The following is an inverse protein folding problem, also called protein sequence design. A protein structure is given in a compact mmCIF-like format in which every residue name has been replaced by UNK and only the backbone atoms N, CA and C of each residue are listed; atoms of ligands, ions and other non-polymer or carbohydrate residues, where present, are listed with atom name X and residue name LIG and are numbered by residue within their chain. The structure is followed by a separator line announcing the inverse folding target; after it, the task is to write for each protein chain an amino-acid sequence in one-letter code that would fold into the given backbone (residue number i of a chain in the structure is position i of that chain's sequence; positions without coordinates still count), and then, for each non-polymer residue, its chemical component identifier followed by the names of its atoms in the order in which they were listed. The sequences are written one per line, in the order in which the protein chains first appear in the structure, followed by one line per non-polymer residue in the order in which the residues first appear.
data_IF_166020729642
#
_entry.id   IF_166020729642
#
_cell.length_a   1.000
_cell.length_b   1.000
_cell.length_c   1.000
_cell.angle_alpha   90.00
_cell.angle_beta   90.00
_cell.angle_gamma   90.00
#
_symmetry.space_group_name_H-M   'P 1'
#
loop_
_entity.id
_entity.type
_entity.pdbx_description
1 polymer ?
#
# COMPACT_ATOMS: atom_id res chain seq x y z
N UNK A 1 -32.92 1.44 2.78
CA UNK A 1 -32.74 0.10 1.98
C UNK A 1 -31.67 0.64 0.98
N UNK A 2 -32.10 1.33 0.01
CA UNK A 2 -31.05 1.67 -1.30
C UNK A 2 -29.58 1.16 -1.09
N UNK A 3 -29.02 2.07 -0.39
CA UNK A 3 -27.33 1.61 0.23
C UNK A 3 -27.45 0.26 0.78
N UNK A 4 -28.19 -0.48 1.34
CA UNK A 4 -28.10 -1.95 2.01
C UNK A 4 -28.51 -2.66 0.57
N UNK A 5 -29.06 -1.97 0.29
CA UNK A 5 -29.86 -3.33 -1.33
C UNK A 5 -28.21 -3.06 -2.24
N UNK A 6 -27.84 -1.94 -2.57
CA UNK A 6 -26.69 -1.97 -3.38
C UNK A 6 -25.51 -2.84 -2.97
N UNK A 7 -25.08 -2.42 -0.97
CA UNK A 7 -24.22 -3.70 -0.89
C UNK A 7 -24.54 -5.41 -0.94
N UNK A 8 -25.12 -5.36 -0.29
CA UNK A 8 -26.11 -6.97 -0.83
C UNK A 8 -25.98 -7.81 -2.49
N UNK A 9 -26.06 -6.73 -3.48
CA UNK A 9 -25.72 -6.36 -4.71
C UNK A 9 -24.11 -6.61 -5.38
N UNK A 10 -23.13 -6.43 -4.42
CA UNK A 10 -21.84 -6.36 -4.53
C UNK A 10 -21.42 -4.92 -5.07
N UNK A 11 -22.32 -3.81 -5.31
CA UNK A 11 -22.46 -3.05 -5.90
C UNK A 11 -21.41 -1.81 -5.48
N UNK A 12 -21.09 -2.18 -3.54
CA UNK A 12 -20.06 -1.40 -2.96
C UNK A 12 -19.43 -2.15 -1.83
N UNK A 13 -18.74 -1.71 -1.56
CA UNK A 13 -18.26 -2.69 -0.22
C UNK A 13 -17.01 -2.42 0.65
N UNK A 14 -16.42 -2.84 1.56
CA UNK A 14 -15.69 -2.40 2.50
C UNK A 14 -14.23 -3.05 2.15
N UNK A 15 -12.99 -2.90 1.81
CA UNK A 15 -11.47 -2.99 1.40
C UNK A 15 -10.58 -2.65 2.41
N UNK A 16 -9.59 -3.13 1.98
CA UNK A 16 -8.52 -2.64 2.34
C UNK A 16 -7.28 -2.04 1.46
N UNK A 17 -6.70 -1.03 1.65
CA UNK A 17 -5.36 -0.11 0.90
C UNK A 17 -4.30 -1.05 1.43
N UNK A 18 -3.48 -1.44 0.76
CA UNK A 18 -2.13 -1.67 0.97
C UNK A 18 -1.31 -1.43 -0.03
N UNK A 19 0.15 -0.68 0.55
CA UNK A 19 1.16 -0.14 -0.26
C UNK A 19 2.34 -1.18 -0.19
N UNK A 20 2.77 -1.63 -1.00
CA UNK A 20 3.62 -2.19 -0.90
C UNK A 20 5.14 -1.32 -1.82
N UNK A 21 6.28 -1.12 -1.60
CA UNK A 21 7.23 -1.16 -1.98
C UNK A 21 8.57 -1.87 -3.12
N UNK A 22 8.55 -1.82 -3.79
CA UNK A 22 10.03 -2.25 -4.49
C UNK A 22 10.83 -1.44 -5.12
N UNK A 23 11.70 -2.08 -5.50
CA UNK A 23 12.90 -1.14 -6.05
C UNK A 23 13.61 -2.94 -7.13
N UNK A 24 13.54 -2.62 -8.64
CA UNK A 24 13.70 -3.46 -9.37
C UNK A 24 12.94 -4.72 -9.61
N UNK A 25 11.72 -4.41 -9.78
CA UNK A 25 10.49 -5.68 -9.15
C UNK A 25 11.17 -6.89 -7.68
N UNK A 26 12.08 -6.08 -7.00
CA UNK A 26 12.20 -6.86 -5.71
C UNK A 26 11.14 -5.90 -4.50
N UNK A 27 10.50 -6.53 -3.91
CA UNK A 27 9.53 -6.36 -2.59
C UNK A 27 10.59 -5.67 -1.52
N UNK A 28 10.82 -4.58 -0.89
CA UNK A 28 11.59 -4.12 -0.40
C UNK A 28 11.14 -4.04 1.42
N UNK A 29 9.89 -3.85 1.41
CA UNK A 29 9.48 -4.58 2.75
C UNK A 29 8.25 -4.73 3.12
N UNK A 30 8.00 -6.32 3.64
CA UNK A 30 6.99 -7.29 4.04
C UNK A 30 5.88 -6.41 4.91
N UNK A 31 6.46 -5.68 5.45
CA UNK A 31 5.64 -4.62 6.47
C UNK A 31 4.86 -3.45 5.74
N UNK A 32 3.82 -4.36 4.53
CA UNK A 32 2.90 -3.56 3.85
C UNK A 32 2.45 -2.08 4.71
N UNK A 33 2.12 -0.74 4.40
CA UNK A 33 1.57 -0.06 4.96
C UNK A 33 -0.29 -0.50 4.78
N UNK A 34 -0.94 -0.46 5.28
CA UNK A 34 -2.05 -1.01 5.46
C UNK A 34 -3.55 -0.35 6.33
N UNK A 35 -4.55 0.10 5.64
CA UNK A 35 -5.41 0.06 6.18
C UNK A 35 -7.17 -0.55 6.11
N UNK A 36 -7.65 -1.19 6.65
CA UNK A 36 -8.98 -2.22 6.47
C UNK A 36 -10.34 -0.69 6.61
N UNK A 37 -11.22 -1.36 5.90
CA UNK A 37 -12.58 -1.01 6.64
C UNK A 37 -12.96 0.49 5.64
N UNK A 38 -12.24 0.84 4.49
CA UNK A 38 -12.63 2.19 3.44
C UNK A 38 -13.55 1.75 2.73
N UNK A 39 -14.50 2.13 2.56
CA UNK A 39 -15.68 1.99 1.71
C UNK A 39 -15.44 2.22 0.25
N UNK A 40 -15.16 0.87 -1.07
CA UNK A 40 -15.11 1.39 -2.39
C UNK A 40 -16.52 1.31 -3.24
N UNK A 41 -16.79 2.14 -3.88
CA UNK A 41 -17.85 2.21 -4.81
C UNK A 41 -19.45 3.00 -4.19
N UNK A 42 -18.97 3.58 -2.98
CA UNK A 42 -20.24 3.58 -1.55
C UNK A 42 -20.87 4.96 -2.63
N UNK A 43 -22.52 4.73 -2.65
CA UNK A 43 -23.60 5.38 -3.20
C UNK A 43 -23.43 6.92 -3.71
N UNK A 44 -23.13 7.56 -4.80
CA UNK A 44 -22.68 8.93 -4.84
C UNK A 44 -21.44 9.34 -4.46
N UNK A 45 -20.30 8.44 -4.47
CA UNK A 45 -18.80 8.66 -4.30
C UNK A 45 -18.59 7.93 -5.65
N UNK A 46 -16.79 8.76 -5.73
CA UNK A 46 -16.33 8.54 -6.87
C UNK A 46 -15.02 8.00 -6.51
N UNK A 47 -14.96 7.20 -5.75
CA UNK A 47 -13.77 6.59 -4.69
C UNK A 47 -12.45 7.40 -4.48
N UNK A 48 -12.40 8.78 -5.09
CA UNK A 48 -11.17 9.76 -4.58
C UNK A 48 -10.77 9.37 -3.22
N UNK A 49 -11.12 9.29 -2.59
CA UNK A 49 -10.89 9.05 -0.51
C UNK A 49 -10.37 7.80 -0.78
N UNK A 50 -10.31 6.97 -1.58
CA UNK A 50 -9.19 5.68 -1.95
C UNK A 50 -7.69 5.87 -1.83
N UNK A 51 -7.95 7.34 -2.70
CA UNK A 51 -6.53 8.20 -3.09
C UNK A 51 -6.04 8.80 -1.77
N UNK A 52 -6.79 9.33 -1.45
CA UNK A 52 -6.86 9.85 0.03
C UNK A 52 -5.84 9.32 0.63
N UNK A 53 -6.77 7.98 1.71
CA UNK A 53 -6.28 7.26 2.27
C UNK A 53 -4.46 6.57 1.80
N UNK A 54 -4.96 6.35 0.56
CA UNK A 54 -3.53 5.86 0.04
C UNK A 54 -2.34 6.96 0.07
N UNK A 55 -2.68 8.13 0.26
CA UNK A 55 -1.93 9.31 0.00
C UNK A 55 -1.43 9.41 2.13
N UNK A 56 -2.21 9.04 2.65
CA UNK A 56 -1.77 9.31 4.12
C UNK A 56 -0.74 8.04 4.76
N UNK A 57 -1.15 6.78 4.16
CA UNK A 57 0.14 5.76 4.39
C UNK A 57 1.46 5.92 3.12
N UNK A 58 1.39 6.82 2.45
CA UNK A 58 2.62 7.23 1.45
C UNK A 58 3.96 7.24 2.64
N UNK A 59 3.99 8.14 3.57
CA UNK A 59 4.87 8.63 4.24
C UNK A 59 5.79 7.54 4.76
N UNK A 60 5.02 6.58 5.64
CA UNK A 60 4.97 5.63 6.35
C UNK A 60 5.72 4.09 5.60
N UNK A 61 4.91 4.17 4.04
CA UNK A 61 5.60 3.01 3.17
C UNK A 61 6.97 3.75 2.69
N UNK A 62 7.04 4.67 2.35
CA UNK A 62 8.35 5.26 2.06
C UNK A 62 9.52 5.03 3.21
N UNK A 63 9.51 5.24 4.19
CA UNK A 63 10.35 5.50 5.57
C UNK A 63 10.43 3.90 5.74
N UNK A 64 9.84 3.35 5.86
CA UNK A 64 9.88 1.68 5.58
C UNK A 64 10.80 1.05 4.54
N UNK A 65 10.52 1.24 3.16
CA UNK A 65 11.43 1.00 2.05
C UNK A 65 12.62 1.84 1.80
N UNK A 66 13.21 2.82 2.62
CA UNK A 66 14.15 3.52 3.11
C UNK A 66 15.15 2.98 4.00
N UNK A 67 14.36 2.30 5.38
CA UNK A 67 14.95 1.68 6.03
C UNK A 67 15.31 0.19 6.14
N UNK A 68 14.41 -0.47 4.82
CA UNK A 68 14.94 -1.76 3.98
C UNK A 68 15.98 -1.49 3.28
N UNK A 69 15.88 -0.52 2.01
CA UNK A 69 17.18 -0.69 1.03
C UNK A 69 18.16 0.08 2.35
N UNK A 70 18.40 0.88 3.23
CA UNK A 70 19.38 0.77 4.03
C UNK A 70 20.60 -0.07 4.93
N UNK A 71 19.26 -1.19 5.40
CA UNK A 71 19.65 -2.18 5.63
C UNK A 71 20.67 -3.33 4.64
N UNK A 72 19.77 -3.54 3.65
CA UNK A 72 20.22 -3.95 2.21
C UNK A 72 21.93 -3.58 1.94
N UNK A 73 21.90 -1.96 1.70
CA UNK A 73 23.39 -1.80 1.40
C UNK A 73 24.09 -1.89 2.20
N UNK A 74 24.08 -2.10 3.93
CA UNK A 74 24.98 -2.29 5.00
C UNK A 74 25.11 -4.15 4.64
N UNK A 75 24.65 -4.48 4.79
CA UNK A 75 24.36 -6.29 4.18
C UNK A 75 25.54 -6.68 2.92
N UNK A 76 25.61 -5.17 2.16
CA UNK A 76 25.97 -5.62 0.69
C UNK A 76 27.50 -6.45 1.41
N UNK A 77 28.19 -7.51 0.65
CA UNK A 77 29.61 -7.90 1.22
C UNK A 77 30.09 -6.73 -0.01
N UNK A 78 31.35 -6.17 0.73
CA UNK A 78 32.16 -5.37 -0.16
C UNK A 78 33.21 -6.24 -1.12
N UNK A 79 32.06 -5.61 -2.52
CA UNK A 79 32.39 -7.02 -3.41
C UNK A 79 32.75 -5.90 -4.63
N UNK A 80 33.56 -5.07 -4.68
CA UNK A 80 34.38 -4.49 -6.06
C UNK A 80 35.99 -4.19 -5.40
N UNK A 81 36.25 -5.09 -4.92
CA UNK A 81 37.71 -5.26 -5.56
C UNK A 81 38.24 -7.08 -5.38
N UNK A 82 37.88 -7.56 -6.52
CA UNK A 82 38.59 -8.71 -7.71
C UNK A 82 38.05 -8.50 -9.10
N UNK A 83 38.95 -8.76 -9.99
CA UNK A 83 39.20 -9.11 -10.99
C UNK A 83 39.05 -7.55 -12.02
#
# INVERSE_FOLDING_TARGET
EAVMDAWRKDEWFYCGIVLAIECEGVELDSTQASVWGIEANYPGSDNAYLNEVAGELLPDALAAGRAALTRLMASAPAQASRG
#
